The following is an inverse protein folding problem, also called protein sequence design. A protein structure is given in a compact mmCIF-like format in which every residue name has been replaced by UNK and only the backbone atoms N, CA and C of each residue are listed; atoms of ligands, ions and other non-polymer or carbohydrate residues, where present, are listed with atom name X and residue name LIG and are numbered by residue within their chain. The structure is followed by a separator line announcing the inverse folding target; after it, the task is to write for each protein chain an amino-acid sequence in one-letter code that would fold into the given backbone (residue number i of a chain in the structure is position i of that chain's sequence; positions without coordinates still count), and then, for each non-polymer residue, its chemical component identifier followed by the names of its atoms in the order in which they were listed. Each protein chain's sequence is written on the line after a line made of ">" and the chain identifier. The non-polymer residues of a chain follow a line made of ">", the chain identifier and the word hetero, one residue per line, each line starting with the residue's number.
data_IF_560793902500
#
_entry.id   IF_560793902500
#
_cell.length_a   1.000
_cell.length_b   1.000
_cell.length_c   1.000
_cell.angle_alpha   90.00
_cell.angle_beta   90.00
_cell.angle_gamma   90.00
#
_symmetry.space_group_name_H-M   'P 1'
#
loop_
_entity.id
_entity.type
_entity.pdbx_description
1 polymer ?
#
# COMPACT_ATOMS: atom_id res chain seq x y z
N UNK A 1 -32.11 20.14 -18.91
CA UNK A 1 -31.60 21.69 -18.90
C UNK A 1 -30.02 21.41 -19.05
N UNK A 2 -29.74 21.85 -20.05
CA UNK A 2 -28.31 22.31 -20.59
C UNK A 2 -27.23 23.20 -19.65
N UNK A 3 -26.14 22.77 -19.20
CA UNK A 3 -25.17 23.57 -18.56
C UNK A 3 -24.43 24.50 -19.37
N UNK A 4 -24.21 25.72 -18.68
CA UNK A 4 -23.29 26.94 -19.63
C UNK A 4 -21.98 25.68 -19.76
N UNK A 5 -21.16 26.37 -20.76
CA UNK A 5 -19.99 25.74 -21.35
C UNK A 5 -19.09 26.48 -20.06
N UNK A 6 -19.05 27.26 -19.75
CA UNK A 6 -18.23 28.10 -18.67
C UNK A 6 -18.77 27.32 -17.00
N UNK A 7 -19.82 26.82 -17.11
CA UNK A 7 -20.20 26.12 -15.75
C UNK A 7 -19.24 24.62 -15.73
N UNK A 8 -19.69 23.76 -17.09
CA UNK A 8 -18.75 23.04 -17.55
C UNK A 8 -17.56 22.69 -17.07
N UNK A 9 -16.79 24.25 -17.64
CA UNK A 9 -15.75 24.32 -17.44
C UNK A 9 -14.71 24.21 -15.88
N UNK A 10 -15.63 25.15 -15.30
CA UNK A 10 -15.40 25.32 -13.47
C UNK A 10 -15.35 23.78 -13.02
N UNK A 11 -16.69 22.70 -13.49
CA UNK A 11 -16.67 21.39 -13.08
C UNK A 11 -15.09 20.66 -13.28
N UNK A 12 -14.83 20.73 -14.79
CA UNK A 12 -13.92 20.12 -15.01
C UNK A 12 -12.32 20.92 -14.83
N UNK A 13 -12.22 21.78 -14.12
CA UNK A 13 -11.11 22.58 -13.75
C UNK A 13 -10.71 21.84 -12.46
N UNK A 14 -12.14 21.80 -10.98
CA UNK A 14 -11.74 20.93 -10.31
C UNK A 14 -12.04 19.52 -10.00
N UNK A 15 -12.34 18.84 -11.16
CA UNK A 15 -11.69 17.10 -11.43
C UNK A 15 -10.64 17.03 -11.60
N UNK A 16 -9.34 18.12 -12.28
CA UNK A 16 -7.86 18.31 -12.82
C UNK A 16 -7.14 18.43 -11.18
N UNK A 17 -8.06 19.64 -10.43
CA UNK A 17 -7.46 20.16 -9.34
C UNK A 17 -7.33 18.55 -8.05
N UNK A 18 -8.69 18.01 -7.93
CA UNK A 18 -8.97 16.85 -6.89
C UNK A 18 -8.70 15.84 -7.30
N UNK A 19 -9.14 14.94 -8.35
CA UNK A 19 -8.32 14.03 -8.81
C UNK A 19 -7.42 13.91 -9.73
N UNK A 20 -7.00 14.67 -10.73
CA UNK A 20 -5.61 14.25 -11.85
C UNK A 20 -4.39 14.54 -11.33
N UNK A 21 -3.94 13.61 -10.94
CA UNK A 21 -2.36 13.17 -10.48
C UNK A 21 -1.38 13.29 -11.22
N UNK A 22 -1.77 12.50 -12.77
CA UNK A 22 -1.48 12.17 -13.87
C UNK A 22 -2.87 12.00 -15.32
N UNK A 23 -2.27 11.75 -15.99
CA UNK A 23 -2.98 12.43 -17.75
C UNK A 23 -2.87 10.65 -18.34
N UNK A 24 -1.90 10.37 -18.60
CA UNK A 24 -0.79 9.15 -19.29
C UNK A 24 -2.00 7.88 -19.15
N UNK A 25 -1.87 7.59 -18.02
CA UNK A 25 -3.34 6.38 -17.84
C UNK A 25 -4.92 6.96 -17.12
N UNK A 26 -5.73 5.95 -17.64
CA UNK A 26 -7.18 6.33 -17.50
C UNK A 26 -8.42 5.39 -17.66
N UNK A 27 -9.19 5.13 -17.27
CA UNK A 27 -10.00 3.78 -17.26
C UNK A 27 -11.36 4.55 -18.05
N UNK A 28 -11.75 3.74 -19.57
CA UNK A 28 -13.14 4.30 -20.06
C UNK A 28 -13.94 3.19 -19.87
N UNK A 29 -15.17 3.79 -19.02
CA UNK A 29 -16.46 2.58 -19.14
C UNK A 29 -17.26 2.81 -20.71
N UNK A 30 -17.62 1.64 -20.97
CA UNK A 30 -17.81 1.85 -22.51
C UNK A 30 -19.22 0.99 -21.86
N UNK A 31 -20.63 1.17 -22.89
CA UNK A 31 -21.48 1.14 -22.94
C UNK A 31 -22.23 -0.25 -22.90
N UNK A 32 -22.43 -1.20 -21.66
CA UNK A 32 -22.45 -2.41 -21.74
C UNK A 32 -21.87 -2.64 -20.26
N UNK A 33 -20.93 -1.77 -19.90
CA UNK A 33 -20.07 -1.67 -18.65
C UNK A 33 -18.63 -2.01 -18.68
N UNK A 34 -17.77 -2.68 -19.29
CA UNK A 34 -16.74 -3.00 -20.11
C UNK A 34 -15.73 -1.47 -19.49
N UNK A 35 -15.15 -2.45 -18.54
CA UNK A 35 -13.49 -1.29 -18.87
C UNK A 35 -12.72 -1.17 -20.09
N UNK A 36 -12.10 -0.43 -20.25
CA UNK A 36 -11.13 -0.17 -20.84
C UNK A 36 -9.88 0.67 -20.48
N UNK A 37 -8.46 0.32 -20.52
CA UNK A 37 -7.38 1.37 -20.35
C UNK A 37 -7.45 1.85 -21.30
N UNK A 38 -6.59 3.37 -21.18
CA UNK A 38 -6.62 3.93 -22.56
C UNK A 38 -4.07 3.42 -22.95
N UNK A 39 -4.52 3.87 -24.13
CA UNK A 39 -3.09 3.33 -24.82
C UNK A 39 -2.47 5.46 -24.36
N UNK A 40 -1.09 4.89 -24.13
CA UNK A 40 -0.36 6.05 -22.74
C UNK A 40 -0.54 6.99 -24.00
N UNK A 41 -0.10 6.48 -25.32
CA UNK A 41 0.30 7.69 -26.45
C UNK A 41 -1.11 8.95 -26.53
N UNK A 42 -2.36 8.34 -25.87
CA UNK A 42 -3.37 8.74 -26.14
C UNK A 42 -3.94 9.29 -24.66
N UNK A 43 -3.59 10.68 -23.75
CA UNK A 43 -3.41 11.51 -22.42
C UNK A 43 -4.92 11.51 -22.69
N UNK A 44 -5.47 11.54 -21.43
CA UNK A 44 -7.11 12.55 -20.94
C UNK A 44 -6.75 13.82 -21.34
N UNK A 45 -8.09 14.49 -21.70
CA UNK A 45 -7.34 15.32 -22.14
C UNK A 45 -9.62 16.33 -21.59
N UNK A 46 -9.81 17.41 -21.69
CA UNK A 46 -10.40 18.11 -21.50
C UNK A 46 -11.74 17.61 -22.18
N UNK A 47 -11.71 17.43 -23.12
CA UNK A 47 -13.23 16.72 -23.83
C UNK A 47 -14.04 15.65 -23.45
N UNK A 48 -12.62 14.81 -22.85
CA UNK A 48 -12.87 13.41 -22.04
C UNK A 48 -13.79 13.50 -21.21
N UNK A 49 -13.51 14.75 -20.29
CA UNK A 49 -14.36 14.81 -18.93
C UNK A 49 -15.49 15.62 -19.45
N UNK A 50 -15.38 16.23 -20.33
CA UNK A 50 -16.52 16.50 -21.01
C UNK A 50 -17.64 15.57 -20.97
N UNK A 51 -16.94 14.70 -21.96
CA UNK A 51 -18.53 13.60 -22.48
C UNK A 51 -18.78 12.76 -21.01
N UNK A 52 -17.70 12.98 -20.15
CA UNK A 52 -17.86 11.85 -18.87
C UNK A 52 -19.21 12.81 -18.21
N UNK A 53 -19.17 14.03 -18.07
CA UNK A 53 -19.87 15.29 -17.50
C UNK A 53 -21.50 14.60 -18.65
N UNK A 54 -21.40 14.78 -19.30
CA UNK A 54 -22.45 14.83 -20.04
C UNK A 54 -23.10 12.94 -20.26
N UNK A 55 -22.25 12.19 -19.55
CA UNK A 55 -22.94 10.54 -19.49
C UNK A 55 -22.97 10.06 -20.59
N UNK A 56 -22.02 10.29 -21.70
CA UNK A 56 -21.60 9.38 -22.85
C UNK A 56 -20.45 8.79 -22.90
N UNK A 57 -19.79 8.62 -21.88
CA UNK A 57 -18.23 7.77 -21.19
C UNK A 57 -18.38 7.77 -19.80
N UNK A 58 -18.20 6.98 -19.26
CA UNK A 58 -17.77 6.97 -17.54
C UNK A 58 -15.62 6.98 -17.71
N UNK A 59 -15.15 7.61 -16.88
CA UNK A 59 -13.70 8.00 -16.70
C UNK A 59 -13.59 7.70 -15.32
N UNK A 60 -12.13 6.90 -15.58
CA UNK A 60 -11.33 6.84 -14.17
C UNK A 60 -10.62 6.99 -14.07
N UNK A 61 -9.63 7.73 -12.95
CA UNK A 61 -7.99 8.05 -12.82
C UNK A 61 -7.31 6.85 -11.97
N UNK A 62 -5.99 7.08 -12.12
CA UNK A 62 -4.95 6.60 -11.39
C UNK A 62 -4.07 7.20 -10.40
N UNK A 63 -3.92 6.85 -9.53
CA UNK A 63 -2.55 7.37 -8.66
C UNK A 63 -1.19 7.56 -9.73
N UNK A 64 -0.30 8.24 -9.09
CA UNK A 64 1.31 7.95 -9.32
C UNK A 64 1.42 6.37 -8.37
N UNK A 65 2.68 6.26 -8.58
CA UNK A 65 3.23 5.05 -7.69
C UNK A 65 3.55 5.62 -6.66
N UNK A 66 3.89 6.39 -6.20
CA UNK A 66 4.87 7.09 -4.57
C UNK A 66 4.07 8.14 -3.99
N UNK A 67 3.06 8.80 -4.79
CA UNK A 67 2.39 10.48 -4.40
C UNK A 67 0.98 10.23 -4.97
N UNK A 68 -0.03 10.43 -3.59
CA UNK A 68 -1.29 10.67 -4.18
C UNK A 68 -1.22 12.16 -3.41
N UNK A 69 -2.69 12.77 -4.06
CA UNK A 69 -3.28 14.49 -3.19
C UNK A 69 -5.07 14.04 -2.65
N UNK A 70 -5.61 12.78 -2.61
CA UNK A 70 -6.65 12.19 -2.18
C UNK A 70 -6.81 11.05 -2.23
N UNK A 71 -7.53 10.75 -1.25
CA UNK A 71 -7.99 8.97 -0.63
C UNK A 71 -9.22 8.66 -1.09
N UNK A 72 -9.74 7.31 -1.76
CA UNK A 72 -10.68 6.77 -1.44
C UNK A 72 -10.69 5.60 -1.00
N UNK A 73 -12.19 5.46 0.02
CA UNK A 73 -12.79 4.27 0.33
C UNK A 73 -13.41 4.12 -0.41
N UNK A 74 -12.84 2.52 -1.63
CA UNK A 74 -14.00 1.86 -2.43
C UNK A 74 -14.67 1.16 -2.10
N UNK A 75 -15.76 1.61 -1.11
CA UNK A 75 -16.99 0.15 -0.76
C UNK A 75 -17.83 -0.41 -1.51
N UNK A 76 -17.58 -1.44 -2.28
CA UNK A 76 -17.96 -2.52 -3.14
C UNK A 76 -18.87 -3.27 -2.20
N UNK A 77 -20.07 -3.57 -2.05
CA UNK A 77 -20.72 -4.69 -1.37
C UNK A 77 -21.76 -5.22 -2.14
N UNK A 78 -22.02 -6.07 -2.23
CA UNK A 78 -23.12 -7.20 -2.64
C UNK A 78 -24.46 -6.42 -2.56
N UNK A 79 -24.75 -6.38 -1.25
CA UNK A 79 -25.50 -5.84 -0.40
C UNK A 79 -25.40 -4.28 -0.24
N UNK A 80 -26.62 -3.35 -0.49
CA UNK A 80 -26.27 -2.49 -0.49
C UNK A 80 -26.78 -2.00 1.08
N UNK A 81 -27.22 -2.23 2.01
CA UNK A 81 -27.08 -1.91 3.07
C UNK A 81 -25.92 -2.12 3.94
N UNK A 82 -25.92 -2.80 3.51
CA UNK A 82 -23.90 -3.26 4.29
C UNK A 82 -23.04 -2.45 3.55
N UNK A 83 -23.06 -1.70 2.64
CA UNK A 83 -22.55 -1.14 1.71
C UNK A 83 -22.60 0.36 2.60
N UNK A 84 -24.16 0.69 2.88
CA UNK A 84 -24.26 2.23 3.68
C UNK A 84 -23.60 1.65 5.12
N UNK A 85 -23.93 1.15 5.54
CA UNK A 85 -23.02 0.63 6.95
C UNK A 85 -21.85 0.93 7.15
N UNK A 86 -21.06 0.59 6.24
CA UNK A 86 -19.93 0.73 6.62
C UNK A 86 -19.39 2.45 6.06
N UNK A 87 -20.00 2.81 5.06
CA UNK A 87 -20.40 4.08 4.53
C UNK A 87 -20.48 4.84 6.12
N UNK A 88 -20.86 4.79 6.43
CA UNK A 88 -21.75 5.44 7.54
C UNK A 88 -20.04 5.25 9.10
N UNK A 89 -20.00 3.87 9.44
CA UNK A 89 -19.22 3.56 10.12
C UNK A 89 -17.82 4.63 9.48
N UNK A 90 -17.49 4.06 8.30
CA UNK A 90 -16.25 4.89 7.89
C UNK A 90 -16.17 6.70 8.49
N UNK A 91 -17.41 7.40 7.73
CA UNK A 91 -17.54 8.75 7.68
C UNK A 91 -17.37 8.94 9.10
N UNK A 92 -18.30 8.17 10.61
CA UNK A 92 -18.28 8.10 11.98
C UNK A 92 -17.13 8.41 12.50
N UNK A 93 -16.26 7.39 11.79
CA UNK A 93 -14.50 7.50 12.52
C UNK A 93 -13.77 8.59 12.07
N UNK A 94 -13.69 9.46 10.61
CA UNK A 94 -13.27 10.76 10.41
C UNK A 94 -13.82 11.87 11.31
N UNK A 95 -15.53 11.59 11.65
CA UNK A 95 -16.03 12.43 12.47
C UNK A 95 -15.58 12.67 13.76
N UNK A 96 -15.19 11.39 14.38
CA UNK A 96 -15.27 11.47 15.96
C UNK A 96 -12.90 12.16 16.00
N UNK A 97 -12.35 12.16 14.33
CA UNK A 97 -11.14 12.67 14.26
C UNK A 97 -11.06 13.97 13.76
N UNK A 98 -12.62 14.61 14.11
CA UNK A 98 -12.96 16.13 13.89
C UNK A 98 -11.99 16.49 11.90
N UNK A 99 -12.59 15.42 11.12
CA UNK A 99 -12.42 15.17 9.60
C UNK A 99 -13.58 15.43 9.00
N UNK A 100 -13.98 17.06 9.08
CA UNK A 100 -15.84 16.76 8.48
C UNK A 100 -15.54 16.57 6.90
N UNK A 101 -14.47 16.97 6.14
CA UNK A 101 -14.18 17.59 4.96
C UNK A 101 -13.76 16.14 3.89
N UNK A 102 -15.25 15.09 4.00
CA UNK A 102 -15.25 13.86 3.24
C UNK A 102 -16.39 13.64 2.61
N UNK A 103 -16.50 13.36 1.63
CA UNK A 103 -17.13 13.15 0.21
C UNK A 103 -17.68 12.03 -0.39
N UNK A 104 -19.01 11.97 0.09
CA UNK A 104 -19.46 9.88 -0.53
C UNK A 104 -20.08 10.75 -1.71
N UNK A 105 -19.63 9.27 -2.45
CA UNK A 105 -20.26 9.80 -4.01
C UNK A 105 -21.25 7.99 -4.18
N UNK A 106 -22.28 7.67 -4.84
CA UNK A 106 -22.66 6.65 -5.05
C UNK A 106 -22.01 6.48 -6.82
N UNK A 107 -21.13 4.62 -6.26
CA UNK A 107 -20.86 3.79 -7.45
C UNK A 107 -22.18 3.99 -8.56
N UNK A 108 -22.77 3.96 -8.55
CA UNK A 108 -23.93 3.98 -9.69
C UNK A 108 -24.39 2.18 -9.88
N UNK A 109 -23.43 1.45 -8.76
CA UNK A 109 -24.55 -0.06 -9.34
C UNK A 109 -24.44 -0.05 -7.48
N UNK A 110 -23.65 -0.83 -6.84
CA UNK A 110 -23.59 -1.30 -5.40
C UNK A 110 -22.93 -0.61 -4.15
N UNK A 111 -22.22 0.29 -4.59
CA UNK A 111 -21.00 0.67 -3.96
C UNK A 111 -20.98 1.83 -3.70
N UNK A 112 -20.14 2.39 -2.78
CA UNK A 112 -20.03 4.19 -2.59
C UNK A 112 -18.41 4.32 -2.58
N UNK A 113 -17.99 5.61 -2.92
CA UNK A 113 -16.73 6.23 -2.54
C UNK A 113 -16.73 7.23 -1.58
N UNK A 114 -16.01 6.52 -0.25
CA UNK A 114 -15.48 8.09 0.76
C UNK A 114 -14.11 9.09 0.59
N UNK A 115 -14.34 9.97 0.03
CA UNK A 115 -13.07 10.48 -0.51
C UNK A 115 -12.68 11.68 0.00
N UNK A 116 -10.82 11.84 0.06
CA UNK A 116 -11.02 13.20 0.83
C UNK A 116 -9.75 13.77 -0.02
N UNK A 117 -9.73 14.78 -0.04
CA UNK A 117 -8.39 15.56 -0.71
C UNK A 117 -7.66 16.39 -0.13
N UNK A 118 -6.17 16.57 -0.66
CA UNK A 118 -5.38 16.79 0.43
C UNK A 118 -4.69 18.34 -0.75
N UNK A 119 -4.69 19.36 0.21
CA UNK A 119 -3.87 20.32 0.33
C UNK A 119 -2.71 19.97 -0.14
N UNK A 120 -1.90 18.85 -0.18
CA UNK A 120 -0.36 18.69 -0.77
C UNK A 120 -0.29 17.24 -0.40
N UNK A 121 0.28 17.00 -1.80
CA UNK A 121 0.70 15.52 -2.31
C UNK A 121 1.65 14.94 -0.86
N UNK A 122 0.86 13.59 -0.34
CA UNK A 122 1.69 12.86 0.78
C UNK A 122 2.17 11.35 -0.30
N UNK A 123 3.41 10.71 0.55
CA UNK A 123 3.68 9.61 -0.04
C UNK A 123 2.54 8.03 0.21
N UNK A 124 2.15 7.87 -1.37
CA UNK A 124 0.90 6.52 -1.09
C UNK A 124 1.14 5.60 0.17
N UNK A 125 2.08 5.58 0.61
CA UNK A 125 2.26 4.61 2.18
C UNK A 125 1.49 5.11 3.19
N UNK A 126 1.76 6.66 3.67
CA UNK A 126 1.35 7.84 4.82
C UNK A 126 -0.36 7.34 4.52
N UNK A 127 -0.21 7.72 3.32
CA UNK A 127 -1.97 7.61 2.85
C UNK A 127 -2.43 5.98 2.94
N UNK A 128 -1.96 4.84 2.74
CA UNK A 128 -2.34 3.46 2.97
C UNK A 128 -2.55 3.04 4.56
N UNK A 129 -1.62 3.99 5.32
CA UNK A 129 -1.28 3.60 6.95
C UNK A 129 -2.47 4.52 7.53
N UNK A 130 -2.89 6.02 6.83
CA UNK A 130 -4.14 6.76 7.59
C UNK A 130 -5.60 5.82 7.37
N UNK A 131 -5.73 5.02 5.81
CA UNK A 131 -6.54 4.56 5.17
C UNK A 131 -6.85 2.41 6.11
N UNK A 132 -5.53 2.35 6.69
CA UNK A 132 -5.80 1.30 7.44
C UNK A 132 -6.23 1.57 8.90
N UNK A 133 -5.93 2.70 9.66
CA UNK A 133 -6.15 3.47 10.99
C UNK A 133 -7.82 3.80 10.94
N UNK A 134 -7.96 4.56 9.86
CA UNK A 134 -9.48 4.71 9.92
C UNK A 134 -10.45 2.89 9.77
N UNK A 135 -10.13 2.12 9.01
CA UNK A 135 -10.83 0.85 8.80
C UNK A 135 -10.78 0.01 10.52
N UNK A 136 -9.55 0.32 11.03
CA UNK A 136 -9.25 -0.02 12.54
C UNK A 136 -10.00 0.26 13.95
N UNK A 137 -10.38 2.04 13.52
CA UNK A 137 -11.03 2.76 14.15
C UNK A 137 -12.37 2.91 13.85
N UNK A 138 -12.98 2.06 12.51
CA UNK A 138 -14.64 2.16 12.18
C UNK A 138 -15.08 0.58 12.87
N UNK A 139 -13.97 -0.46 13.38
CA UNK A 139 -14.12 -1.44 14.02
C UNK A 139 -14.32 -2.63 12.49
N UNK A 140 -14.14 -2.29 11.54
CA UNK A 140 -14.37 -2.86 10.22
C UNK A 140 -13.18 -4.39 10.31
N UNK A 141 -13.71 -5.13 10.34
CA UNK A 141 -12.70 -6.67 11.01
C UNK A 141 -11.55 -6.85 9.65
N UNK A 142 -10.49 -7.23 9.60
CA UNK A 142 -9.48 -7.79 8.98
C UNK A 142 -10.09 -8.39 7.57
N UNK A 143 -10.87 -10.28 8.07
CA UNK A 143 -11.20 -10.92 7.68
C UNK A 143 -12.67 -10.37 6.81
N UNK A 144 -13.34 -9.35 7.19
CA UNK A 144 -13.98 -8.77 5.70
C UNK A 144 -13.30 -8.49 4.47
N UNK A 145 -13.25 -9.88 3.91
CA UNK A 145 -12.21 -9.86 2.98
C UNK A 145 -12.72 -9.40 1.61
N UNK A 146 -12.62 -8.59 1.71
CA UNK A 146 -12.54 -7.36 0.45
C UNK A 146 -13.73 -7.10 0.41
N UNK A 147 -14.24 -5.80 0.49
CA UNK A 147 -15.46 -4.64 0.27
C UNK A 147 -15.16 -3.53 0.01
N UNK A 148 -14.26 -3.05 1.04
CA UNK A 148 -13.39 -1.93 0.97
C UNK A 148 -12.06 -2.11 0.32
N UNK A 149 -11.96 -1.00 -0.46
CA UNK A 149 -10.62 -1.39 -0.76
C UNK A 149 -9.80 0.29 -0.83
N UNK A 150 -8.50 0.45 -0.99
CA UNK A 150 -7.72 1.72 -0.69
C UNK A 150 -8.07 1.83 -2.23
N UNK A 151 -8.49 3.15 -2.86
CA UNK A 151 -8.02 3.59 -4.13
C UNK A 151 -7.46 4.99 -3.83
N UNK A 152 -6.93 5.42 -5.13
CA UNK A 152 -6.53 4.88 -6.15
C UNK A 152 -5.07 4.51 -5.62
N UNK A 153 -4.80 3.29 -6.33
CA UNK A 153 -3.30 2.59 -6.79
C UNK A 153 -2.74 2.61 -8.21
N UNK A 154 -1.37 2.48 -8.67
CA UNK A 154 -0.63 2.34 -9.28
C UNK A 154 -1.88 1.05 -10.51
N UNK A 155 -2.27 0.44 -10.14
CA UNK A 155 -2.45 -0.88 -10.68
C UNK A 155 -4.22 -0.82 -10.77
N UNK A 156 -4.97 -0.20 -9.96
CA UNK A 156 -6.52 0.29 -9.45
C UNK A 156 -6.72 1.33 -9.60
N UNK A 157 -7.19 1.58 -10.36
CA UNK A 157 -7.57 3.19 -11.06
C UNK A 157 -8.74 3.02 -9.95
N UNK A 158 -9.43 4.37 -9.95
CA UNK A 158 -10.94 4.68 -9.55
C UNK A 158 -11.67 5.47 -10.21
N UNK A 159 -12.92 5.62 -10.86
CA UNK A 159 -14.23 6.03 -11.41
C UNK A 159 -14.08 7.32 -10.74
N UNK A 160 -14.45 8.23 -11.35
CA UNK A 160 -14.58 9.74 -11.02
C UNK A 160 -16.33 9.87 -10.78
N UNK A 161 -16.19 10.56 -9.73
CA UNK A 161 -17.79 11.24 -9.88
C UNK A 161 -18.65 11.90 -10.74
N UNK A 162 -20.00 12.53 -11.00
CA UNK A 162 -20.68 12.97 -11.73
C UNK A 162 -21.27 12.50 -13.03
N UNK A 163 -20.30 11.05 -13.41
CA UNK A 163 -20.90 10.19 -14.75
C UNK A 163 -21.97 9.54 -14.76
N UNK A 164 -22.36 8.76 -15.71
CA UNK A 164 -23.29 7.74 -15.64
C UNK A 164 -22.72 6.55 -15.67
N UNK A 165 -22.79 5.42 -15.03
CA UNK A 165 -22.31 4.11 -14.95
C UNK A 165 -23.11 3.37 -16.17
N UNK A 166 -22.08 2.94 -16.99
CA UNK A 166 -22.23 2.93 -18.25
C UNK A 166 -22.97 1.22 -18.75
N UNK A 167 -23.13 0.38 -17.30
CA UNK A 167 -23.89 -0.81 -17.40
C UNK A 167 -25.08 -0.74 -16.94
N UNK A 168 -25.44 0.63 -16.00
CA UNK A 168 -26.97 0.37 -15.11
C UNK A 168 -27.50 1.96 -15.69
N UNK A 169 -26.56 2.71 -16.68
CA UNK A 169 -27.67 3.63 -16.73
C UNK A 169 -27.39 4.70 -15.67
N UNK A 170 -26.85 4.28 -14.08
CA UNK A 170 -27.40 5.19 -13.16
C UNK A 170 -26.51 6.41 -12.99
N UNK A 171 -26.66 7.63 -12.55
CA UNK A 171 -25.70 8.90 -12.32
C UNK A 171 -25.31 8.43 -10.77
N UNK A 172 -23.94 8.47 -11.22
CA UNK A 172 -22.90 8.49 -10.17
C UNK A 172 -22.53 9.75 -9.33
N UNK A 173 -23.80 10.29 -8.51
CA UNK A 173 -23.80 11.50 -7.43
C UNK A 173 -23.28 11.52 -6.68
N UNK A 174 -23.35 12.66 -6.21
CA UNK A 174 -22.68 12.61 -4.46
C UNK A 174 -23.65 12.37 -3.46
N UNK A 175 -23.51 11.82 -2.30
CA UNK A 175 -24.47 11.35 -1.05
C UNK A 175 -24.46 12.27 0.02
N UNK A 176 -25.11 12.26 0.68
CA UNK A 176 -25.31 13.11 2.14
C UNK A 176 -24.97 11.87 3.43
N UNK A 177 -24.59 11.67 4.41
CA UNK A 177 -24.67 10.74 5.45
C UNK A 177 -25.87 11.70 6.46
N UNK A 178 -26.21 12.30 6.58
CA UNK A 178 -27.13 12.87 6.98
C UNK A 178 -28.96 13.16 6.59
N UNK A 179 -28.85 12.63 5.13
CA UNK A 179 -30.16 11.76 4.51
C UNK A 179 -29.82 10.56 3.84
N UNK A 180 -29.63 10.05 4.73
CA UNK A 180 -29.65 8.26 4.38
C UNK A 180 -28.70 8.03 3.31
N UNK A 181 -27.99 8.34 2.78
CA UNK A 181 -27.13 8.16 1.14
C UNK A 181 -27.70 8.40 0.48
N UNK A 182 -28.81 9.49 0.00
CA UNK A 182 -29.40 9.53 -0.48
C UNK A 182 -28.81 10.36 -1.82
N UNK A 183 -29.14 9.59 -2.72
CA UNK A 183 -28.09 10.63 -4.16
C UNK A 183 -28.53 11.82 -4.77
N UNK A 184 -27.50 12.50 -4.63
CA UNK A 184 -28.27 13.75 -5.02
C UNK A 184 -28.28 14.23 -6.72
N UNK A 185 -29.20 14.49 -7.32
CA UNK A 185 -29.49 14.86 -8.82
C UNK A 185 -28.10 15.08 -9.28
N UNK A 186 -28.32 16.00 -10.47
CA UNK A 186 -27.25 16.05 -11.24
C UNK A 186 -26.87 17.67 -10.92
N UNK A 187 -28.03 18.48 -10.71
CA UNK A 187 -27.39 19.78 -10.30
C UNK A 187 -27.13 20.40 -9.19
N UNK A 188 -27.58 19.16 -7.84
CA UNK A 188 -27.36 19.10 -6.93
C UNK A 188 -25.87 19.06 -6.53
N UNK A 189 -25.63 17.91 -7.10
CA UNK A 189 -24.16 16.96 -7.13
C UNK A 189 -22.96 18.07 -7.96
N UNK A 190 -23.27 18.95 -8.92
CA UNK A 190 -22.60 19.60 -9.83
C UNK A 190 -22.01 20.77 -8.51
N UNK A 191 -23.48 21.38 -7.62
CA UNK A 191 -23.61 22.55 -7.33
C UNK A 191 -22.19 22.11 -5.89
N UNK A 192 -22.58 20.80 -5.21
CA UNK A 192 -21.86 20.46 -4.23
C UNK A 192 -20.55 20.02 -4.93
N UNK A 193 -19.99 19.20 -6.11
CA UNK A 193 -18.71 19.29 -6.35
C UNK A 193 -17.94 20.71 -5.85
N UNK A 194 -18.34 21.43 -6.10
CA UNK A 194 -17.57 23.04 -6.89
C UNK A 194 -17.38 23.62 -5.17
N UNK A 195 -18.16 23.37 -4.31
CA UNK A 195 -17.56 23.67 -3.51
C UNK A 195 -17.03 22.17 -2.48
N UNK A 196 -16.49 22.09 -2.85
CA UNK A 196 -15.06 20.92 -2.19
C UNK A 196 -14.26 21.26 -1.50
N UNK A 197 -13.58 21.04 -0.58
CA UNK A 197 -12.58 21.58 0.38
C UNK A 197 -11.25 20.92 0.77
N UNK A 198 -10.34 20.64 1.01
CA UNK A 198 -9.39 20.16 0.83
C UNK A 198 -8.89 20.17 2.18
N UNK A 199 -8.57 18.93 2.69
CA UNK A 199 -7.91 19.02 3.98
C UNK A 199 -6.51 19.32 4.17
N UNK A 200 -6.22 20.07 5.17
CA UNK A 200 -4.84 20.19 5.58
C UNK A 200 -4.16 18.88 6.04
N UNK A 201 -3.26 18.79 4.87
CA UNK A 201 -2.15 17.31 4.74
C UNK A 201 -1.57 17.08 6.59
N UNK A 202 -1.81 18.27 7.07
CA UNK A 202 -0.63 17.87 8.19
C UNK A 202 -1.40 17.20 9.16
N UNK A 203 -2.80 17.52 9.32
CA UNK A 203 -3.73 16.70 10.10
C UNK A 203 -3.56 14.99 9.97
N UNK A 204 -3.73 14.86 8.30
CA UNK A 204 -3.66 13.35 7.90
C UNK A 204 -2.36 13.03 8.61
N UNK A 205 -1.43 13.84 8.85
CA UNK A 205 -0.18 13.17 8.78
C UNK A 205 0.39 12.82 10.20
N UNK A 206 -0.34 13.79 11.01
CA UNK A 206 0.03 13.91 12.67
C UNK A 206 -0.73 12.68 13.11
N UNK A 207 -2.29 12.13 12.69
CA UNK A 207 -3.02 11.18 13.11
C UNK A 207 -1.86 9.68 13.06
N UNK A 208 -1.31 9.62 11.59
CA UNK A 208 -0.54 8.44 11.04
C UNK A 208 0.73 8.63 12.41
N UNK A 209 1.47 9.54 12.68
CA UNK A 209 2.78 9.57 13.57
C UNK A 209 2.29 9.24 14.74
N UNK A 210 1.06 9.98 15.67
CA UNK A 210 0.51 9.51 16.42
C UNK A 210 0.12 7.99 16.72
N UNK A 211 -0.34 7.14 15.39
CA UNK A 211 -0.48 5.72 15.84
C UNK A 211 0.69 4.72 16.02
N UNK A 212 1.50 5.31 15.02
CA UNK A 212 2.92 5.35 15.23
C UNK A 212 3.85 5.19 16.50
N UNK A 213 3.69 6.25 17.11
CA UNK A 213 3.91 6.50 18.45
C UNK A 213 3.10 5.72 19.78
N UNK A 214 1.97 5.57 19.30
CA UNK A 214 1.14 4.71 20.46
C UNK A 214 1.17 3.37 19.85
N UNK A 215 1.32 2.83 18.99
CA UNK A 215 2.15 1.17 18.62
C UNK A 215 3.21 1.00 19.38
N UNK A 216 4.14 2.11 19.18
CA UNK A 216 5.68 1.79 19.85
C UNK A 216 5.34 1.74 21.47
N UNK A 217 4.29 2.71 22.07
CA UNK A 217 3.90 3.22 23.20
C UNK A 217 3.66 1.41 24.26
N UNK A 218 2.66 1.36 22.96
CA UNK A 218 1.85 -0.07 23.84
C UNK A 218 2.37 -1.28 23.21
N UNK A 219 3.71 -1.10 22.35
CA UNK A 219 4.91 -2.15 22.54
C UNK A 219 5.85 -2.47 23.62
N UNK A 220 6.06 -1.11 23.37
CA UNK A 220 7.05 -0.93 25.18
C UNK A 220 6.45 -1.02 26.56
N UNK A 221 4.91 -0.91 26.66
CA UNK A 221 4.42 -1.26 27.98
C UNK A 221 4.48 -2.86 28.10
N UNK A 222 3.98 -3.30 27.16
CA UNK A 222 4.10 -4.83 26.58
C UNK A 222 5.41 -5.58 26.76
N UNK A 223 5.96 -5.15 26.13
CA UNK A 223 7.42 -5.33 26.67
C UNK A 223 7.83 -5.34 28.02
N UNK A 224 7.47 -4.18 28.80
CA UNK A 224 8.19 -3.73 30.11
C UNK A 224 7.27 -4.83 31.39
N UNK A 225 5.81 -5.68 30.56
CA UNK A 225 5.19 -6.10 31.80
C UNK A 225 5.26 -7.67 31.62
N UNK A 226 5.92 -8.01 30.37
CA UNK A 226 6.19 -9.81 30.17
C UNK A 226 7.50 -9.63 29.23
N UNK A 227 8.06 -11.10 29.78
CA UNK A 227 8.97 -11.61 28.90
C UNK A 227 9.08 -12.21 27.96
N UNK A 228 9.56 -11.90 26.51
CA UNK A 228 9.62 -12.48 25.52
C UNK A 228 8.82 -11.85 24.45
N UNK A 229 9.19 -11.36 23.20
CA UNK A 229 8.34 -11.11 21.52
C UNK A 229 7.28 -11.40 21.17
N UNK A 230 6.60 -11.02 20.79
CA UNK A 230 5.91 -12.07 19.56
C UNK A 230 5.82 -10.79 18.51
N UNK A 231 6.16 -11.98 16.85
CA UNK A 231 6.76 -10.81 15.94
C UNK A 231 5.10 -10.23 15.15
N UNK A 232 5.19 -9.44 14.62
CA UNK A 232 4.00 -8.83 13.86
C UNK A 232 3.99 -9.77 12.46
N UNK A 233 2.89 -10.33 12.14
CA UNK A 233 2.70 -11.20 10.90
C UNK A 233 3.06 -9.82 8.87
N UNK A 234 3.86 -10.38 8.71
CA UNK A 234 4.05 -9.88 7.44
C UNK A 234 3.91 -10.75 6.19
N UNK A 235 2.49 -10.32 5.56
CA UNK A 235 2.01 -11.38 4.56
C UNK A 235 2.72 -11.49 3.47
N UNK A 236 3.56 -12.81 3.36
CA UNK A 236 4.32 -13.32 1.99
C UNK A 236 5.31 -13.62 2.26
N UNK A 237 6.15 -15.37 1.93
CA UNK A 237 6.54 -16.07 2.60
C UNK A 237 8.57 -15.28 2.97
N UNK A 238 8.68 -14.48 3.64
CA UNK A 238 9.67 -14.04 4.00
C UNK A 238 9.94 -14.59 5.00
N UNK A 239 9.97 -15.97 5.40
CA UNK A 239 10.24 -16.41 6.98
C UNK A 239 11.78 -16.97 6.41
N UNK A 240 12.62 -17.13 7.88
CA UNK A 240 13.92 -17.69 7.79
C UNK A 240 13.76 -18.96 6.81
N UNK A 241 12.84 -20.04 7.23
CA UNK A 241 12.64 -20.88 6.55
C UNK A 241 12.55 -20.80 5.16
N UNK A 242 12.30 -20.11 4.64
CA UNK A 242 11.71 -19.76 3.17
C UNK A 242 12.95 -19.50 2.32
N UNK A 243 13.63 -18.27 3.05
CA UNK A 243 14.93 -17.77 2.80
C UNK A 243 16.44 -19.34 2.17
N UNK A 244 16.09 -20.14 3.66
CA UNK A 244 17.04 -21.18 3.95
C UNK A 244 16.84 -22.39 3.08
N UNK A 245 15.92 -22.70 2.63
CA UNK A 245 14.99 -23.19 1.60
C UNK A 245 15.59 -22.78 0.31
N UNK A 246 15.70 -21.39 -0.15
CA UNK A 246 15.83 -21.17 -1.51
C UNK A 246 17.51 -21.15 -1.59
N UNK A 247 17.74 -20.93 -0.35
CA UNK A 247 19.88 -20.54 -0.20
C UNK A 247 20.25 -22.11 -0.61
N UNK A 248 19.63 -23.16 -0.16
CA UNK A 248 20.50 -24.74 -0.29
C UNK A 248 19.28 -25.03 -1.26
N UNK A 249 17.67 -25.46 -1.95
CA UNK A 249 17.49 -25.53 -3.02
C UNK A 249 17.84 -25.17 -4.41
N UNK A 250 17.90 -23.93 -4.52
CA UNK A 250 18.05 -23.06 -5.47
C UNK A 250 16.71 -22.59 -5.92
N UNK A 251 16.85 -22.05 -7.30
CA UNK A 251 15.87 -21.74 -8.29
C UNK A 251 14.89 -23.15 -8.53
N UNK A 252 13.47 -22.84 -8.64
CA UNK A 252 12.67 -24.33 -9.47
C UNK A 252 12.08 -23.80 -10.06
N UNK A 253 12.06 -22.87 -10.88
CA UNK A 253 11.03 -22.36 -11.50
C UNK A 253 11.66 -20.63 -12.31
N UNK A 254 11.21 -20.44 -13.86
CA UNK A 254 11.78 -19.52 -14.66
C UNK A 254 10.95 -18.28 -13.71
N UNK A 255 11.66 -16.93 -13.78
CA UNK A 255 11.70 -15.69 -13.46
C UNK A 255 10.97 -15.42 -12.16
N UNK A 256 11.71 -16.28 -11.35
CA UNK A 256 12.28 -16.09 -9.89
C UNK A 256 12.76 -15.26 -9.39
N UNK A 257 14.09 -14.88 -9.97
CA UNK A 257 15.45 -14.31 -9.79
C UNK A 257 15.22 -13.28 -8.83
N UNK A 258 14.68 -12.35 -9.40
CA UNK A 258 14.14 -10.68 -8.66
C UNK A 258 13.89 -11.58 -6.96
N UNK A 259 12.74 -12.18 -7.34
CA UNK A 259 12.24 -12.42 -6.21
C UNK A 259 13.41 -12.72 -5.24
N UNK A 260 13.74 -14.01 -5.91
CA UNK A 260 14.82 -14.86 -5.00
C UNK A 260 16.32 -13.91 -4.34
N UNK A 261 16.67 -12.81 -5.22
CA UNK A 261 17.50 -11.88 -4.68
C UNK A 261 16.74 -11.06 -3.40
N UNK A 262 15.44 -10.87 -3.80
CA UNK A 262 15.24 -10.06 -2.31
C UNK A 262 15.09 -10.38 -1.18
N UNK A 263 14.90 -11.96 -1.31
CA UNK A 263 14.46 -13.01 0.23
C UNK A 263 15.85 -13.03 0.76
N UNK A 264 16.90 -13.37 -0.45
CA UNK A 264 18.30 -13.49 -0.21
C UNK A 264 18.73 -12.07 0.78
N UNK A 265 18.84 -11.16 0.31
CA UNK A 265 19.30 -10.04 0.74
C UNK A 265 18.64 -10.01 2.25
N UNK A 266 17.21 -9.71 2.04
CA UNK A 266 16.45 -9.89 3.79
C UNK A 266 17.08 -10.78 4.36
N UNK A 267 17.76 -12.39 4.11
CA UNK A 267 18.28 -12.98 5.00
C UNK A 267 19.64 -12.27 5.32
N UNK A 268 20.54 -11.68 4.82
CA UNK A 268 21.78 -10.96 4.74
C UNK A 268 21.78 -10.12 5.44
N UNK A 269 20.71 -8.95 5.38
CA UNK A 269 20.46 -7.94 6.13
C UNK A 269 19.78 -8.37 7.36
N UNK A 270 18.96 -9.16 7.72
CA UNK A 270 18.52 -9.76 8.59
C UNK A 270 20.03 -10.54 9.89
N UNK A 271 20.62 -11.10 9.11
CA UNK A 271 22.35 -11.12 9.73
C UNK A 271 23.04 -10.44 10.06
N UNK A 272 22.73 -8.85 9.54
CA UNK A 272 23.30 -8.01 10.16
C UNK A 272 25.09 -8.03 9.03
N UNK A 273 25.24 -8.52 7.59
CA UNK A 273 26.13 -9.02 6.66
C UNK A 273 26.08 -7.64 6.37
N UNK A 274 27.52 -7.34 5.95
CA UNK A 274 27.29 -5.68 5.43
C UNK A 274 27.08 -5.76 3.40
N UNK A 275 26.88 -4.73 2.74
CA UNK A 275 26.42 -4.73 1.45
C UNK A 275 26.98 -5.50 0.55
N UNK A 276 28.54 -4.93 0.69
CA UNK A 276 29.63 -5.46 -0.02
C UNK A 276 29.41 -7.35 0.08
N UNK A 277 29.35 -7.61 1.01
CA UNK A 277 29.38 -9.31 1.49
C UNK A 277 28.35 -9.82 0.76
N UNK A 278 26.95 -9.10 1.47
CA UNK A 278 25.80 -9.70 0.19
C UNK A 278 25.89 -9.72 -0.72
N UNK A 279 25.84 -8.89 -1.52
CA UNK A 279 25.96 -8.83 -2.83
C UNK A 279 27.17 -10.28 -3.22
N UNK A 280 28.33 -10.54 -2.69
CA UNK A 280 29.02 -11.28 -3.28
C UNK A 280 28.69 -12.57 -3.15
N UNK A 281 27.72 -12.38 -1.84
CA UNK A 281 27.13 -14.08 -1.30
C UNK A 281 25.90 -14.49 -2.52
N UNK A 282 25.32 -13.19 -2.70
CA UNK A 282 24.49 -13.47 -3.35
C UNK A 282 24.00 -14.04 -5.31
N UNK A 283 25.49 -13.47 -5.36
CA UNK A 283 26.39 -13.73 -7.46
C UNK A 283 27.07 -14.95 -6.77
N UNK A 284 27.60 -15.24 -5.99
CA UNK A 284 27.85 -17.03 -5.72
C UNK A 284 26.86 -18.03 -5.72
N UNK A 285 25.80 -17.46 -4.78
CA UNK A 285 24.59 -18.38 -4.76
C UNK A 285 23.85 -18.46 -6.34
N UNK A 286 24.00 -17.00 -7.14
CA UNK A 286 23.62 -17.64 -8.73
C UNK A 286 24.32 -18.33 -9.42
N UNK A 287 25.56 -18.29 -9.19
CA UNK A 287 26.37 -19.44 -9.59
C UNK A 287 26.49 -20.50 -9.89
N UNK A 288 25.80 -20.99 -8.49
CA UNK A 288 25.16 -22.32 -8.39
C UNK A 288 23.40 -23.11 -9.05
N UNK A 289 23.29 -21.53 -9.15
CA UNK A 289 21.84 -22.16 -10.13
C UNK A 289 21.97 -22.95 -11.69
N UNK A 290 20.76 -23.52 -11.80
CA UNK A 290 20.37 -23.85 -13.58
C UNK A 290 20.13 -22.87 -14.21
N UNK A 291 21.01 -22.69 -15.35
CA UNK A 291 20.75 -21.35 -16.50
C UNK A 291 19.32 -21.87 -17.22
N UNK A 292 18.61 -22.98 -16.85
CA UNK A 292 17.54 -23.09 -17.43
C UNK A 292 16.42 -22.10 -16.65
N UNK A 293 16.74 -21.94 -15.49
CA UNK A 293 15.50 -21.14 -15.02
C UNK A 293 16.17 -19.61 -15.22
N UNK A 294 17.26 -18.92 -15.37
CA UNK A 294 17.73 -17.61 -15.18
C UNK A 294 18.30 -17.51 -16.75
N UNK A 295 17.91 -16.03 -17.86
CA UNK A 295 18.63 -15.93 -18.65
C UNK A 295 19.44 -14.93 -19.49
N UNK A 296 19.69 -14.36 -18.24
CA UNK A 296 19.93 -13.28 -18.41
C UNK A 296 21.39 -13.20 -18.15
N UNK A 297 22.13 -12.00 -18.68
CA UNK A 297 23.24 -12.18 -18.57
C UNK A 297 24.23 -11.86 -17.34
N UNK A 298 25.10 -12.45 -16.88
CA UNK A 298 25.92 -11.60 -15.33
C UNK A 298 25.79 -10.51 -15.07
N UNK A 299 26.50 -9.72 -16.12
CA UNK A 299 26.23 -8.09 -15.31
C UNK A 299 25.14 -7.86 -15.36
N UNK A 300 23.99 -7.81 -15.87
CA UNK A 300 22.41 -7.92 -15.52
C UNK A 300 22.29 -8.34 -14.51
N UNK A 301 22.72 -9.46 -13.86
CA UNK A 301 22.50 -10.17 -12.99
C UNK A 301 22.95 -9.10 -11.47
N UNK A 302 24.37 -9.05 -11.89
CA UNK A 302 25.14 -7.96 -10.75
C UNK A 302 23.96 -6.87 -10.24
N UNK A 303 24.07 -6.14 -11.62
CA UNK A 303 23.58 -4.66 -11.36
C UNK A 303 22.47 -5.00 -10.73
N UNK A 304 21.24 -6.32 -11.29
CA UNK A 304 19.81 -6.41 -10.44
C UNK A 304 20.73 -6.54 -8.63
N UNK A 305 21.53 -7.62 -8.26
CA UNK A 305 21.53 -7.62 -7.35
C UNK A 305 22.01 -6.37 -6.51
N UNK A 306 22.43 -5.80 -7.04
CA UNK A 306 23.21 -4.41 -6.17
C UNK A 306 21.86 -3.57 -5.97
N UNK A 307 21.20 -3.27 -6.83
CA UNK A 307 19.67 -2.50 -6.78
C UNK A 307 19.23 -2.99 -5.63
N UNK A 308 19.03 -4.34 -6.00
CA UNK A 308 17.95 -5.23 -4.74
C UNK A 308 18.92 -5.33 -3.07
N UNK A 309 19.93 -5.07 -3.11
CA UNK A 309 20.80 -5.08 -1.83
C UNK A 309 20.64 -3.67 -1.10
N UNK A 310 20.86 -2.77 -2.37
CA UNK A 310 20.94 -1.18 -1.44
C UNK A 310 19.19 -0.84 -1.42
N UNK A 311 18.46 -1.69 -2.02
CA UNK A 311 16.64 -1.13 -1.36
C UNK A 311 16.86 -1.89 -0.23
N UNK A 312 17.35 -3.18 -0.13
CA UNK A 312 16.55 -3.85 1.25
C UNK A 312 17.50 -3.15 2.59
N UNK A 313 18.67 -2.71 1.93
CA UNK A 313 19.52 -1.86 3.36
C UNK A 313 18.83 -1.02 3.75
N UNK A 314 18.74 0.03 2.58
CA UNK A 314 18.16 1.85 2.58
C UNK A 314 16.65 1.68 3.47
N UNK A 315 16.24 0.54 3.41
CA UNK A 315 14.70 0.36 4.32
C UNK A 315 15.03 -0.27 5.02
N UNK A 316 16.29 -0.91 5.29
CA UNK A 316 16.05 -1.95 6.44
C UNK A 316 15.56 -3.41 6.88
N UNK A 317 15.25 -3.66 5.28
CA UNK A 317 14.07 -4.55 5.80
C UNK A 317 14.67 -6.18 6.19
N UNK A 318 14.13 -6.82 6.89
CA UNK A 318 14.82 -8.01 7.47
C UNK A 318 13.76 -9.38 7.12
N UNK A 319 13.56 -10.66 7.53
CA UNK A 319 13.21 -11.80 7.80
C UNK A 319 12.22 -11.43 8.86
N UNK A 320 10.72 -12.65 8.97
CA UNK A 320 10.16 -12.68 9.98
C UNK A 320 10.54 -14.07 10.67
N UNK A 321 11.15 -13.71 11.89
CA UNK A 321 11.42 -14.90 12.42
C UNK A 321 9.95 -15.96 12.96
N UNK A 322 10.34 -17.22 12.41
CA UNK A 322 9.29 -18.37 12.63
C UNK A 322 9.45 -18.96 14.00
N UNK A 323 9.01 -18.97 15.20
CA UNK A 323 9.28 -19.77 16.48
C UNK A 323 9.21 -20.94 15.95
N UNK A 324 10.13 -21.29 16.30
CA UNK A 324 10.16 -23.14 16.63
C UNK A 324 11.06 -23.29 17.93
N UNK A 325 9.83 -23.71 18.87
CA UNK A 325 9.90 -24.46 20.04
C UNK A 325 11.47 -24.96 20.28
N UNK A 326 12.59 -24.76 20.48
CA UNK A 326 13.89 -25.34 20.79
C UNK A 326 13.41 -25.26 21.94
N UNK A 327 12.63 -26.23 22.65
CA UNK A 327 13.38 -26.76 24.02
C UNK A 327 14.29 -27.55 24.34
N UNK A 328 15.77 -26.84 24.50
CA UNK A 328 16.84 -27.00 24.80
C UNK A 328 17.17 -27.57 26.40
N UNK A 329 16.94 -28.89 26.57
CA UNK A 329 17.02 -29.00 28.05
C UNK A 329 18.19 -28.40 28.65
N UNK A 330 18.29 -28.12 30.13
CA UNK A 330 19.76 -27.80 30.70
C UNK A 330 20.63 -28.74 30.47
N UNK A 331 20.33 -29.99 30.29
CA UNK A 331 20.92 -30.92 30.36
C UNK A 331 21.95 -30.94 28.91
N UNK A 332 21.47 -30.17 27.70
CA UNK A 332 21.87 -30.08 26.79
C UNK A 332 22.87 -28.58 26.57
N UNK A 333 22.71 -27.79 27.19
CA UNK A 333 22.95 -26.54 27.58
C UNK A 333 24.45 -26.55 28.26
N UNK A 334 24.37 -27.87 29.49
CA UNK A 334 25.43 -28.19 30.28
C UNK A 334 26.47 -29.08 29.08
N UNK A 335 25.94 -30.21 28.66
CA UNK A 335 26.77 -31.03 27.45
C UNK A 335 27.90 -29.99 26.90
N UNK A 336 27.29 -28.83 25.92
CA UNK A 336 27.95 -28.12 25.16
C UNK A 336 28.67 -27.17 25.94
N UNK A 337 28.34 -26.75 27.28
CA UNK A 337 29.43 -25.82 27.89
C UNK A 337 30.50 -26.37 28.60
N UNK A 338 30.59 -27.91 29.02
CA UNK A 338 31.60 -28.90 29.22
C UNK A 338 32.63 -29.07 27.61
N UNK A 339 31.88 -29.05 26.93
CA UNK A 339 32.46 -29.35 25.43
C UNK A 339 33.42 -28.03 25.25
N UNK A 340 33.25 -27.12 25.61
CA UNK A 340 33.70 -25.54 24.75
C UNK A 340 34.30 -24.72 25.71
N UNK A 341 34.50 -25.38 26.84
CA UNK A 341 35.43 -24.92 28.14
C UNK A 341 36.98 -25.57 28.67
N UNK A 342 36.64 -26.72 27.24
CA UNK A 342 38.07 -27.66 27.39
C UNK A 342 39.59 -27.99 26.54
N UNK A 343 39.33 -26.57 25.83
CA UNK A 343 39.99 -26.42 24.79
C UNK A 343 40.55 -25.02 24.40
N UNK A 344 41.57 -24.35 25.26
CA UNK A 344 42.19 -23.25 24.75
C UNK A 344 42.11 -22.14 25.97
N UNK A 345 42.52 -22.44 26.66
CA UNK A 345 43.76 -21.32 27.20
C UNK A 345 44.74 -21.56 26.72
N UNK A 346 44.96 -20.42 25.74
CA UNK A 346 46.58 -20.09 25.37
C UNK A 346 46.80 -19.25 24.20
N UNK A 347 47.42 -18.04 24.74
CA UNK A 347 47.72 -16.99 23.83
C UNK A 347 47.00 -16.20 22.50
N UNK A 348 46.50 -15.49 23.38
CA UNK A 348 46.88 -13.97 22.77
C UNK A 348 47.49 -12.83 23.92
N UNK A 349 48.81 -12.62 24.04
CA UNK A 349 49.49 -11.37 24.75
C UNK A 349 50.01 -10.60 23.83
N UNK A 350 50.14 -9.46 23.43
CA UNK A 350 51.08 -8.15 23.12
C UNK A 350 50.26 -7.73 21.50
N UNK A 351 49.44 -6.47 21.32
CA UNK A 351 50.14 -5.03 21.86
C UNK A 351 49.45 -4.45 21.57
N UNK A 352 49.47 -3.36 22.58
CA UNK A 352 48.96 -2.26 22.61
C UNK A 352 49.63 -1.09 22.29
N UNK A 353 49.08 -0.12 21.67
CA UNK A 353 49.67 1.28 20.58
C UNK A 353 49.76 2.04 22.19
N UNK A 354 50.47 2.48 22.72
CA UNK A 354 50.90 3.95 23.81
C UNK A 354 51.29 4.80 22.72
N UNK A 355 50.79 6.08 23.23
CA UNK A 355 50.48 7.57 22.76
C UNK A 355 52.15 7.81 22.77
N UNK A 356 52.40 8.70 21.60
CA UNK A 356 53.56 9.85 21.76
C UNK A 356 53.88 10.52 20.41
#
# INVERSE_FOLDING_TARGET
>A
MEFSEEYLKKIIDKMFDLYLIQHKRYLMQFKGGEYKQNRPENPLKRYHLHKHLKGERTIGTFARTYVTKFLCFDVDFSDLEVAKWVTYKIGNSLDQLGLHHYYVSFSGKKGYHVELFLDKFIPTERAHQFYLFILRAAGIPSHFSGKVEYRPFATQGVKLPLGTHQGTGNFCGFCSLSNGLRVMDRNESFSYFLEIEKIDTERILSIVVDEDSSELRDMENAISSHNSLINYEQSGNYSVEGALELYHNGLSQSSQRHASFMLLARLMNHNQVCKEKAIEVIMEWLDKQDQRFYRSKRDVCLKDAENVVDFVYSNNLTLAVAERDLTVSFREINAIMRHCLGEKSEKANVCVIDSF
#
